data_IF_406041339326
#
_entry.id   IF_406041339326
#
_cell.length_a   1.000
_cell.length_b   1.000
_cell.length_c   1.000
_cell.angle_alpha   90.00
_cell.angle_beta   90.00
_cell.angle_gamma   90.00
#
_symmetry.space_group_name_H-M   'P 1'
#
loop_
_entity.id
_entity.type
_entity.pdbx_description
1 polymer ?
#
# COMPACT_ATOMS: atom_id res chain seq x y z
N UNK A 1 -29.91 -2.44 -6.96
CA UNK A 1 -29.11 -2.60 -6.12
C UNK A 1 -28.19 -1.86 -5.90
N UNK A 2 -28.02 -1.69 -4.61
CA UNK A 2 -26.81 -0.47 -4.67
C UNK A 2 -25.25 -1.30 -4.51
N UNK A 3 -24.74 -0.44 -5.94
CA UNK A 3 -22.71 -0.75 -5.28
C UNK A 3 -22.68 -0.09 -4.40
N UNK A 4 -22.00 -1.20 -3.08
CA UNK A 4 -21.52 -0.50 -1.75
C UNK A 4 -20.29 -0.69 -1.92
N UNK A 5 -19.32 -0.24 -1.37
CA UNK A 5 -17.58 -0.56 -0.64
C UNK A 5 -17.73 -0.52 0.95
N UNK A 6 -17.59 -2.10 0.91
CA UNK A 6 -17.10 -3.32 0.15
C UNK A 6 -18.12 -3.51 -0.62
N UNK A 7 -17.53 -4.39 -1.98
CA UNK A 7 -18.55 -5.23 -2.74
C UNK A 7 -18.19 -6.56 -3.08
N UNK A 8 -19.74 -7.22 -2.73
CA UNK A 8 -20.00 -8.09 -2.24
C UNK A 8 -20.44 -9.55 -3.23
N UNK A 9 -19.37 -10.17 -3.59
CA UNK A 9 -19.62 -10.47 -4.59
C UNK A 9 -20.62 -12.02 -4.59
N UNK A 10 -21.10 -12.37 -3.14
CA UNK A 10 -21.83 -13.29 -2.73
C UNK A 10 -21.59 -15.02 -2.66
N UNK A 11 -22.14 -15.39 -1.61
CA UNK A 11 -21.84 -16.76 -1.30
C UNK A 11 -21.39 -17.88 -2.48
N UNK A 12 -21.89 -18.03 -3.82
CA UNK A 12 -21.66 -18.35 -4.84
C UNK A 12 -20.10 -18.09 -5.64
N UNK A 13 -19.41 -16.80 -5.18
CA UNK A 13 -18.75 -16.79 -5.85
C UNK A 13 -17.75 -17.47 -6.25
N UNK A 14 -17.56 -18.03 -7.72
CA UNK A 14 -16.09 -18.57 -7.88
C UNK A 14 -14.80 -18.15 -8.10
N UNK A 15 -14.12 -18.78 -8.67
CA UNK A 15 -12.19 -18.20 -8.86
C UNK A 15 -12.71 -17.15 -10.11
N UNK A 16 -13.86 -17.33 -10.96
CA UNK A 16 -13.77 -16.69 -12.30
C UNK A 16 -14.34 -15.47 -11.87
N UNK A 17 -15.61 -15.63 -10.59
CA UNK A 17 -15.95 -13.99 -10.71
C UNK A 17 -15.24 -13.08 -9.89
N UNK A 18 -14.14 -13.51 -9.20
CA UNK A 18 -13.08 -12.67 -8.60
C UNK A 18 -12.28 -12.21 -9.81
N UNK A 19 -12.20 -13.07 -11.05
CA UNK A 19 -10.72 -12.42 -11.71
C UNK A 19 -11.90 -11.39 -12.78
N UNK A 20 -13.04 -11.51 -13.10
CA UNK A 20 -13.97 -10.70 -13.66
C UNK A 20 -14.28 -9.30 -12.85
N UNK A 21 -14.39 -9.44 -11.70
CA UNK A 21 -14.46 -8.53 -11.08
C UNK A 21 -13.12 -7.35 -11.04
N UNK A 22 -12.18 -8.27 -10.58
CA UNK A 22 -10.65 -7.68 -10.53
C UNK A 22 -10.26 -6.91 -11.97
N UNK A 23 -10.51 -7.61 -13.33
CA UNK A 23 -10.74 -6.78 -14.46
C UNK A 23 -10.76 -5.62 -14.84
N UNK A 24 -12.38 -5.80 -14.06
CA UNK A 24 -13.74 -4.80 -14.35
C UNK A 24 -12.48 -3.46 -13.54
N UNK A 25 -12.31 -3.55 -12.41
CA UNK A 25 -11.95 -2.39 -11.16
C UNK A 25 -10.38 -2.24 -11.95
N UNK A 26 -9.78 -3.25 -12.49
CA UNK A 26 -8.54 -2.59 -13.09
C UNK A 26 -8.36 -1.81 -13.99
N UNK A 27 -9.55 -2.00 -15.07
CA UNK A 27 -9.86 -0.82 -15.74
C UNK A 27 -10.18 0.44 -15.23
N UNK A 28 -11.12 0.67 -14.40
CA UNK A 28 -11.84 1.82 -13.53
C UNK A 28 -10.18 2.66 -13.01
N UNK A 29 -10.46 3.99 -13.15
CA UNK A 29 -9.13 4.89 -12.57
C UNK A 29 -9.70 5.94 -11.46
N UNK A 30 -10.98 5.03 -10.59
CA UNK A 30 -11.28 5.59 -9.48
C UNK A 30 -10.81 5.27 -8.55
N UNK A 31 -9.92 4.52 -8.16
CA UNK A 31 -8.63 3.80 -7.19
C UNK A 31 -7.11 3.92 -7.62
N UNK A 32 -6.48 3.59 -6.30
CA UNK A 32 -5.47 3.63 -6.06
C UNK A 32 -4.80 2.53 -5.18
N UNK A 33 -6.27 1.77 -4.60
CA UNK A 33 -5.93 0.72 -3.76
C UNK A 33 -7.00 -0.06 -3.80
N UNK A 34 -6.59 -1.43 -3.91
CA UNK A 34 -7.59 -2.67 -3.83
C UNK A 34 -7.57 -3.20 -2.40
N UNK A 35 -8.43 -3.94 -1.76
CA UNK A 35 -8.06 -4.86 -1.14
C UNK A 35 -9.17 -6.15 -1.66
N UNK A 36 -8.63 -7.45 -1.66
CA UNK A 36 -9.50 -8.94 -1.58
C UNK A 36 -9.65 -9.08 -0.46
N UNK A 37 -10.40 -9.89 -0.28
CA UNK A 37 -11.09 -10.80 1.08
C UNK A 37 -11.28 -12.04 0.58
N UNK A 38 -10.81 -13.35 0.77
CA UNK A 38 -11.54 -14.37 0.22
C UNK A 38 -11.95 -15.34 1.27
N UNK A 39 -12.58 -15.79 1.30
CA UNK A 39 -12.77 -17.68 2.24
C UNK A 39 -13.18 -18.55 1.33
N UNK A 40 -12.10 -19.31 2.02
CA UNK A 40 -11.99 -20.65 0.66
C UNK A 40 -13.65 -21.25 0.87
N UNK A 41 -14.11 -21.98 -0.11
CA UNK A 41 -15.49 -22.83 -0.56
C UNK A 41 -15.23 -23.34 -1.66
N UNK A 42 -15.99 -24.40 -1.81
CA UNK A 42 -16.10 -25.42 -2.97
C UNK A 42 -16.22 -24.77 -4.06
N UNK A 43 -16.72 -23.77 -4.31
CA UNK A 43 -16.63 -22.94 -5.38
C UNK A 43 -15.53 -22.40 -5.89
N UNK A 44 -14.65 -21.67 -4.68
CA UNK A 44 -13.55 -21.29 -4.99
C UNK A 44 -12.46 -21.49 -4.43
N UNK A 45 -11.98 -22.38 -4.47
CA UNK A 45 -10.28 -23.05 -3.72
C UNK A 45 -9.53 -22.04 -3.27
N UNK A 46 -9.12 -21.78 -2.25
CA UNK A 46 -7.95 -20.91 -1.99
C UNK A 46 -6.60 -20.93 -2.72
N UNK A 47 -6.48 -22.22 -2.85
CA UNK A 47 -5.04 -21.94 -3.97
C UNK A 47 -5.16 -21.82 -5.78
N UNK A 48 -6.14 -22.43 -5.43
CA UNK A 48 -6.86 -22.01 -6.95
C UNK A 48 -6.92 -20.45 -7.71
N UNK A 49 -8.03 -19.76 -6.17
CA UNK A 49 -8.25 -18.62 -6.77
C UNK A 49 -7.26 -17.86 -6.53
N UNK A 50 -6.07 -18.16 -5.46
CA UNK A 50 -4.89 -17.24 -5.30
C UNK A 50 -3.78 -17.43 -7.00
N UNK A 51 -3.93 -18.65 -7.21
CA UNK A 51 -3.27 -18.75 -8.94
C UNK A 51 -3.76 -18.04 -9.58
N UNK A 52 -5.07 -18.17 -9.82
CA UNK A 52 -5.73 -17.07 -11.24
C UNK A 52 -5.81 -15.61 -10.67
N UNK A 53 -5.64 -15.16 -9.37
CA UNK A 53 -5.38 -13.89 -9.00
C UNK A 53 -4.12 -13.86 -9.11
N UNK A 54 -3.22 -13.94 -9.22
CA UNK A 54 -1.43 -13.74 -9.39
C UNK A 54 -1.60 -13.50 -10.61
N UNK A 55 -1.87 -14.70 -11.40
CA UNK A 55 -2.00 -14.58 -13.02
C UNK A 55 -2.59 -12.77 -13.45
N UNK A 56 -3.83 -12.90 -12.98
CA UNK A 56 -4.84 -11.96 -13.33
C UNK A 56 -3.61 -10.71 -13.20
N UNK A 57 -3.37 -10.50 -11.92
CA UNK A 57 -2.88 -9.35 -11.48
C UNK A 57 -1.27 -9.24 -12.41
N UNK A 58 -0.38 -9.96 -12.93
CA UNK A 58 0.92 -9.80 -13.50
C UNK A 58 0.51 -9.38 -14.80
N UNK A 59 -0.28 -9.73 -15.69
CA UNK A 59 -0.68 -9.89 -16.90
C UNK A 59 -1.45 -8.34 -17.31
N UNK A 60 -1.99 -7.67 -15.91
CA UNK A 60 -2.91 -6.44 -16.13
C UNK A 60 -2.18 -5.24 -15.97
N UNK A 61 -2.13 -4.14 -17.18
CA UNK A 61 -0.85 -3.39 -17.35
C UNK A 61 -0.76 -2.09 -16.01
N UNK A 62 -2.02 -2.26 -15.39
CA UNK A 62 -2.47 -1.12 -14.53
C UNK A 62 -2.28 -1.59 -13.31
N UNK A 63 -1.72 -2.83 -12.93
CA UNK A 63 -1.38 -3.59 -11.79
C UNK A 63 -0.47 -2.84 -11.40
N UNK A 64 0.63 -2.64 -11.62
CA UNK A 64 1.66 -1.97 -11.34
C UNK A 64 1.50 -0.70 -10.17
N UNK A 65 0.08 0.26 -11.22
CA UNK A 65 -0.29 1.71 -10.03
C UNK A 65 -0.82 1.41 -9.06
N UNK A 66 -2.09 0.31 -8.64
CA UNK A 66 -2.85 -0.20 -7.97
C UNK A 66 -2.15 -0.49 -6.83
N UNK A 67 -2.10 -0.36 -5.63
CA UNK A 67 -1.54 -1.17 -4.33
C UNK A 67 -2.78 -1.53 -4.05
N UNK A 68 -2.38 -3.70 -4.37
CA UNK A 68 -3.28 -5.08 -3.82
C UNK A 68 -2.91 -5.61 -2.85
N UNK A 69 -3.93 -5.56 -1.72
CA UNK A 69 -3.67 -6.03 -0.80
C UNK A 69 -4.94 -7.57 -0.57
N UNK A 70 -4.08 -8.46 -0.15
CA UNK A 70 -5.00 -9.96 -0.26
C UNK A 70 -5.23 -10.26 1.48
N UNK A 71 -6.04 -10.54 1.82
CA UNK A 71 -6.79 -11.53 3.14
C UNK A 71 -7.15 -13.03 2.69
N UNK A 72 -6.43 -14.22 2.69
CA UNK A 72 -7.55 -15.14 2.65
C UNK A 72 -7.31 -16.03 3.89
N UNK A 73 -8.55 -16.23 4.15
CA UNK A 73 -9.08 -16.77 5.50
C UNK A 73 -8.44 -17.95 5.70
N UNK A 74 -8.93 -18.67 7.40
CA UNK A 74 -8.67 -19.81 6.97
C UNK A 74 -6.83 -20.13 7.37
N UNK A 75 -6.78 -21.39 8.26
CA UNK A 75 -5.51 -21.23 8.76
C UNK A 75 -4.63 -22.25 8.15
N UNK A 76 -5.07 -23.35 7.64
CA UNK A 76 -4.32 -24.68 6.63
C UNK A 76 -4.86 -24.60 5.51
N UNK A 77 -6.20 -24.38 5.06
CA UNK A 77 -6.80 -24.34 3.86
C UNK A 77 -6.44 -23.14 2.79
N UNK A 78 -5.64 -22.11 3.44
CA UNK A 78 -5.14 -20.95 3.28
C UNK A 78 -3.48 -20.77 3.14
N UNK A 79 -2.85 -21.71 3.51
CA UNK A 79 -1.30 -21.61 3.52
C UNK A 79 -1.04 -21.45 2.86
N UNK A 80 -0.97 -22.56 1.54
CA UNK A 80 -0.33 -22.30 0.25
C UNK A 80 -1.09 -21.19 -0.65
N UNK A 81 -1.99 -20.95 -0.62
CA UNK A 81 -2.45 -19.97 -1.15
C UNK A 81 -1.42 -18.57 -0.60
N UNK A 82 -1.51 -18.30 0.74
CA UNK A 82 -0.57 -17.32 1.18
C UNK A 82 0.95 -17.10 0.93
N UNK A 83 1.42 -18.71 0.82
CA UNK A 83 2.94 -18.66 0.20
C UNK A 83 3.06 -18.41 -0.68
N UNK A 84 1.94 -18.72 -1.97
CA UNK A 84 1.78 -18.31 -3.58
C UNK A 84 2.07 -16.50 -3.61
N UNK A 85 1.41 -15.67 -2.84
CA UNK A 85 1.27 -14.46 -2.67
C UNK A 85 2.39 -13.84 -2.53
N UNK A 86 2.90 -14.60 -1.18
CA UNK A 86 4.36 -13.87 -1.24
C UNK A 86 5.13 -14.07 -2.24
N UNK A 87 5.27 -14.98 -3.05
CA UNK A 87 6.61 -15.74 -3.65
C UNK A 87 6.25 -14.62 -5.34
N UNK A 88 5.10 -13.92 -5.45
CA UNK A 88 4.56 -13.33 -6.13
C UNK A 88 4.94 -11.55 -5.62
N UNK A 89 5.13 -11.20 -4.89
CA UNK A 89 5.84 -10.03 -4.04
C UNK A 89 4.02 -9.30 -4.37
N UNK A 90 3.23 -10.04 -3.45
CA UNK A 90 1.62 -9.22 -3.13
C UNK A 90 1.09 -9.49 -1.41
N UNK A 91 1.51 -8.22 -0.89
CA UNK A 91 1.03 -8.54 0.34
C UNK A 91 -0.15 -9.24 0.96
N UNK A 92 -0.40 -10.52 1.43
CA UNK A 92 -1.07 -11.11 2.17
C UNK A 92 -1.22 -11.25 3.39
N UNK A 93 -2.53 -11.64 4.34
CA UNK A 93 -2.51 -11.49 5.35
C UNK A 93 -3.82 -12.45 5.83
N UNK A 94 -3.91 -13.16 6.81
CA UNK A 94 -4.68 -14.60 7.58
C UNK A 94 -5.85 -13.23 8.00
N UNK A 95 -5.88 -12.61 8.55
CA UNK A 95 -6.86 -11.71 9.48
C UNK A 95 -7.20 -10.95 9.05
N UNK A 96 -8.46 -10.83 8.86
CA UNK A 96 -9.35 -9.53 7.99
C UNK A 96 -9.06 -8.11 9.23
N UNK A 97 -8.48 -7.98 10.12
CA UNK A 97 -8.02 -7.06 11.20
C UNK A 97 -6.85 -6.61 10.85
N UNK A 98 -5.79 -7.49 10.83
CA UNK A 98 -4.39 -7.33 10.34
C UNK A 98 -4.43 -6.54 9.19
N UNK A 99 -5.39 -7.75 8.12
CA UNK A 99 -5.17 -7.18 6.61
C UNK A 99 -5.82 -5.18 6.78
N UNK A 100 -6.94 -4.89 7.08
CA UNK A 100 -7.31 -3.70 7.23
C UNK A 100 -6.52 -2.63 7.92
N UNK A 101 -5.83 -3.06 8.54
CA UNK A 101 -5.01 -2.04 9.59
C UNK A 101 -3.49 -1.77 8.78
N UNK A 102 -3.20 -3.20 8.44
CA UNK A 102 -2.21 -2.67 7.03
C UNK A 102 -2.74 -2.21 5.73
N UNK A 103 -4.15 -1.95 5.16
CA UNK A 103 -4.62 -1.55 4.32
C UNK A 103 -4.22 0.42 4.77
N UNK A 104 -5.33 0.27 5.93
CA UNK A 104 -5.32 2.11 6.13
C UNK A 104 -3.72 2.51 6.20
N UNK A 105 -3.27 1.93 7.06
CA UNK A 105 -1.81 2.43 7.00
C UNK A 105 -0.96 2.87 5.39
N UNK A 106 -1.60 2.22 4.49
CA UNK A 106 -1.09 2.06 2.97
C UNK A 106 -1.63 3.27 2.26
N UNK A 107 -2.91 3.10 3.28
CA UNK A 107 -4.28 4.44 2.34
C UNK A 107 -3.59 5.60 2.76
N UNK A 108 -3.42 5.83 3.85
CA UNK A 108 -2.88 6.67 4.42
C UNK A 108 -1.36 7.35 4.36
N UNK A 109 -0.34 6.43 4.22
CA UNK A 109 0.81 6.65 3.81
C UNK A 109 0.82 7.51 2.16
N UNK A 110 -0.06 6.22 1.37
CA UNK A 110 -0.08 7.10 0.04
C UNK A 110 -0.90 8.43 0.16
N UNK A 111 -1.77 8.58 0.68
CA UNK A 111 -2.32 10.34 1.02
C UNK A 111 -1.77 11.22 1.29
N UNK A 112 -0.40 11.53 2.45
CA UNK A 112 0.66 11.53 3.41
C UNK A 112 1.84 12.14 1.91
N UNK A 113 2.26 11.15 1.17
CA UNK A 113 3.50 11.34 -0.04
C UNK A 113 2.63 12.21 -1.07
N UNK A 114 1.38 12.20 -1.58
CA UNK A 114 0.80 13.20 -2.33
C UNK A 114 0.61 14.44 -1.74
N UNK A 115 0.24 14.82 -0.60
CA UNK A 115 0.37 16.13 0.16
C UNK A 115 2.03 16.59 -0.17
N UNK A 116 2.96 15.71 0.40
CA UNK A 116 4.18 15.94 0.94
C UNK A 116 4.80 16.83 -1.20
N UNK A 117 4.32 15.99 -1.64
CA UNK A 117 4.66 16.29 -3.41
C UNK A 117 4.31 17.59 -3.68
N UNK A 118 2.92 17.88 -3.18
CA UNK A 118 2.60 19.28 -3.28
C UNK A 118 3.41 20.35 -2.62
N UNK A 119 4.72 20.41 -2.76
CA UNK A 119 5.27 21.37 -2.31
C UNK A 119 5.27 22.77 -3.65
N UNK A 120 5.49 23.92 -2.45
CA UNK A 120 5.03 25.38 -3.48
C UNK A 120 6.38 25.43 -4.54
N UNK A 121 5.58 26.02 -5.46
CA UNK A 121 6.91 27.01 -6.51
C UNK A 121 7.72 27.62 -5.51
N UNK A 122 8.82 27.82 -5.49
CA UNK A 122 10.56 27.97 -4.97
C UNK A 122 9.72 29.38 -5.31
N UNK A 123 9.73 30.76 -4.36
CA UNK A 123 9.35 31.93 -5.01
C UNK A 123 10.86 32.65 -5.67
N UNK A 124 10.65 33.33 -6.67
CA UNK A 124 11.81 33.07 -7.64
C UNK A 124 13.09 34.42 -7.40
N UNK A 125 12.50 34.25 -5.99
CA UNK A 125 13.49 35.95 -5.41
C UNK A 125 14.15 35.66 -4.06
N UNK A 126 14.45 34.06 -4.13
CA UNK A 126 15.99 33.78 -2.78
C UNK A 126 16.84 34.32 -3.79
N UNK A 127 17.75 35.40 -3.84
CA UNK A 127 18.96 35.94 -3.61
C UNK A 127 19.66 34.98 -2.19
N UNK A 128 20.32 34.02 -2.85
CA UNK A 128 20.91 33.30 -1.59
C UNK A 128 22.35 33.82 -1.74
N UNK A 129 22.31 34.90 -0.52
CA UNK A 129 23.81 35.51 -0.01
C UNK A 129 24.47 34.78 0.76
N UNK A 130 24.66 33.79 -0.12
CA UNK A 130 25.56 33.37 0.47
C UNK A 130 26.91 33.16 1.15
N UNK A 131 27.00 34.55 0.89
CA UNK A 131 28.26 35.45 1.87
C UNK A 131 28.10 35.84 3.10
N UNK A 132 26.70 35.95 3.47
CA UNK A 132 26.37 36.62 5.07
C UNK A 132 26.40 35.39 5.83
N UNK A 133 25.43 34.01 5.34
CA UNK A 133 25.39 32.66 5.80
C UNK A 133 26.75 32.56 6.51
N UNK A 134 27.71 32.54 5.73
CA UNK A 134 28.67 32.10 6.22
C UNK A 134 29.78 32.62 7.56
N UNK A 135 28.97 34.23 7.45
CA UNK A 135 29.78 35.30 8.37
C UNK A 135 29.24 34.81 9.45
N UNK A 136 27.93 34.59 9.83
CA UNK A 136 27.06 34.28 10.77
C UNK A 136 27.63 33.29 11.48
N UNK A 137 27.96 32.22 10.71
CA UNK A 137 28.53 30.77 11.30
C UNK A 137 29.89 30.81 12.01
N UNK A 138 30.94 31.88 11.78
CA UNK A 138 32.04 32.33 12.25
C UNK A 138 31.89 32.75 13.41
N UNK A 139 31.04 33.69 13.68
CA UNK A 139 30.79 34.33 14.63
C UNK A 139 30.56 33.64 16.02
N UNK A 140 29.66 33.04 15.55
CA UNK A 140 28.76 31.99 16.62
C UNK A 140 29.78 30.64 17.27
N UNK A 141 31.36 30.49 16.92
CA UNK A 141 31.88 29.45 17.38
C UNK A 141 33.43 30.28 18.40
N UNK A 142 32.99 31.05 18.85
CA UNK A 142 34.16 31.81 20.28
C UNK A 142 33.40 32.67 21.18
N UNK A 143 33.00 31.23 22.48
CA UNK A 143 32.61 31.44 23.60
C UNK A 143 32.11 30.45 24.08
N UNK A 144 32.70 29.47 25.10
CA UNK A 144 32.48 29.26 26.09
C UNK A 144 32.93 27.33 26.30
N UNK A 145 34.46 27.55 26.75
CA UNK A 145 35.16 26.28 27.25
C UNK A 145 34.07 26.09 28.77
N UNK A 146 33.32 24.80 29.34
CA UNK A 146 33.69 24.47 30.65
C UNK A 146 33.76 23.46 31.08
N UNK A 147 35.09 23.31 31.33
CA UNK A 147 35.15 21.37 31.83
C UNK A 147 34.85 21.39 33.29
N UNK A 148 34.31 20.40 33.87
CA UNK A 148 33.12 19.34 35.04
C UNK A 148 33.59 18.21 35.36
N UNK A 149 34.26 17.79 35.66
CA UNK A 149 34.54 16.31 36.28
C UNK A 149 33.76 16.37 37.31
N UNK A 150 33.28 14.64 37.92
CA UNK A 150 32.98 14.34 39.11
C UNK A 150 31.55 13.31 39.17
N UNK A 151 31.17 12.58 40.41
CA UNK A 151 32.34 11.46 40.29
C UNK A 151 32.02 10.46 39.91
#
# INVERSE_FOLDING_TARGET
MAISNPLDLRDDASSEHYIKTLDILLHSQDFDALMVIHSPSAAAPATESAQVLIEAVKHHPRSKYVSLLTNWCGEHSSQEARRLFSEAGLPTYRTPEGTITAFMHMVEYRRNQKQLRETPALPSNLTSNTAEAHLLLQTGDCRRGYVARYP
#
